data_IF_664064761510
#
_entry.id   IF_664064761510
#
_cell.length_a   1.000
_cell.length_b   1.000
_cell.length_c   1.000
_cell.angle_alpha   90.00
_cell.angle_beta   90.00
_cell.angle_gamma   90.00
#
_symmetry.space_group_name_H-M   'P 1'
#
loop_
_entity.id
_entity.type
_entity.pdbx_description
1 polymer ?
#
# COMPACT_ATOMS: atom_id res chain seq x y z
N UNK A 1 -17.73 25.21 9.35
CA UNK A 1 -16.66 25.66 10.44
C UNK A 1 -15.17 25.52 9.29
N UNK A 2 -14.46 26.90 8.71
CA UNK A 2 -13.72 26.83 8.13
C UNK A 2 -12.27 26.06 9.23
N UNK A 3 -11.18 25.27 8.50
CA UNK A 3 -10.45 24.65 9.15
C UNK A 3 -9.45 25.91 9.59
N UNK A 4 -8.44 25.58 10.85
CA UNK A 4 -7.60 26.58 11.15
C UNK A 4 -6.28 26.21 10.85
N UNK A 5 -5.26 26.66 10.40
CA UNK A 5 -3.92 26.01 9.92
C UNK A 5 -3.34 25.03 10.87
N UNK A 6 -3.44 25.81 12.10
CA UNK A 6 -3.33 24.60 13.52
C UNK A 6 -3.93 23.03 13.15
N UNK A 7 -5.08 23.05 13.10
CA UNK A 7 -5.39 21.82 12.60
C UNK A 7 -5.08 21.12 11.80
N UNK A 8 -4.92 22.25 10.58
CA UNK A 8 -4.56 21.30 9.27
C UNK A 8 -2.89 20.79 9.54
N UNK A 9 -2.26 21.56 10.33
CA UNK A 9 -1.11 20.99 10.29
C UNK A 9 -0.86 19.93 10.98
N UNK A 10 -1.88 19.69 12.69
CA UNK A 10 -1.84 18.17 13.49
C UNK A 10 -2.51 17.03 12.78
N UNK A 11 -2.97 17.22 11.41
CA UNK A 11 -3.67 16.28 10.90
C UNK A 11 -2.28 15.99 9.84
N UNK A 12 -2.07 16.39 9.22
CA UNK A 12 -0.86 16.58 7.94
C UNK A 12 0.57 15.99 8.67
N UNK A 13 0.73 16.45 9.91
CA UNK A 13 2.42 16.21 9.77
C UNK A 13 2.74 14.62 10.48
N UNK A 14 1.50 13.90 11.39
CA UNK A 14 1.46 12.96 11.69
C UNK A 14 1.98 12.11 10.22
N UNK A 15 0.62 12.17 9.07
CA UNK A 15 0.99 11.42 7.60
C UNK A 15 2.35 12.08 6.70
N UNK A 16 3.05 12.66 7.55
CA UNK A 16 4.17 13.20 6.35
C UNK A 16 5.36 12.64 7.57
N UNK A 17 5.28 12.74 8.19
CA UNK A 17 6.20 11.10 8.82
C UNK A 17 6.04 9.76 8.60
N UNK A 18 4.64 9.27 8.38
CA UNK A 18 4.27 8.09 8.28
C UNK A 18 4.91 7.56 6.35
N UNK A 19 4.69 8.90 5.40
CA UNK A 19 5.09 8.63 4.26
C UNK A 19 6.68 8.30 4.46
N UNK A 20 7.46 9.59 4.91
CA UNK A 20 8.97 9.60 5.45
C UNK A 20 9.44 8.07 5.90
N UNK A 21 8.52 7.77 6.55
CA UNK A 21 9.10 5.85 7.18
C UNK A 21 9.08 4.95 5.83
N UNK A 22 7.69 4.98 5.49
CA UNK A 22 7.60 3.74 4.08
C UNK A 22 9.19 4.81 3.04
N UNK A 23 9.16 5.09 3.00
CA UNK A 23 10.24 5.25 1.81
C UNK A 23 11.41 5.56 2.40
N UNK A 24 12.01 5.05 3.75
CA UNK A 24 13.01 4.72 4.58
C UNK A 24 13.03 3.52 4.14
N UNK A 25 11.97 3.10 4.35
CA UNK A 25 11.78 0.87 4.21
C UNK A 25 12.30 1.15 3.02
N UNK A 26 11.49 1.44 1.59
CA UNK A 26 12.08 1.45 0.75
C UNK A 26 13.47 1.63 0.04
N UNK A 27 13.99 2.52 0.67
CA UNK A 27 15.83 2.79 0.66
C UNK A 27 16.41 1.76 0.95
N UNK A 28 16.25 1.39 2.41
CA UNK A 28 17.12 0.13 2.89
C UNK A 28 16.88 -1.12 2.25
N UNK A 29 15.82 -1.81 1.75
CA UNK A 29 15.39 -2.90 0.96
C UNK A 29 15.98 -2.65 -0.08
N UNK A 30 16.52 -1.63 -1.15
CA UNK A 30 17.08 -1.32 -2.07
C UNK A 30 18.22 -1.65 -1.97
N UNK A 31 18.76 -0.88 -0.45
CA UNK A 31 20.47 -0.86 -0.36
C UNK A 31 20.69 -2.49 0.25
N UNK A 32 19.73 -2.93 0.49
CA UNK A 32 20.13 -4.82 1.06
C UNK A 32 19.95 -5.54 -0.66
N UNK A 33 19.10 -5.43 -1.44
CA UNK A 33 19.10 -5.99 -2.87
C UNK A 33 20.45 -5.30 -3.49
N UNK A 34 20.79 -4.68 -3.25
CA UNK A 34 22.05 -4.22 -4.42
C UNK A 34 23.11 -4.54 -3.77
N UNK A 35 23.39 -5.15 -2.68
CA UNK A 35 24.29 -5.84 -2.32
C UNK A 35 24.34 -7.44 -2.48
N UNK A 36 23.14 -8.16 -2.82
CA UNK A 36 22.73 -9.67 -2.89
C UNK A 36 23.37 -9.56 -4.40
N UNK A 37 22.71 -8.71 -5.41
CA UNK A 37 22.80 -8.93 -7.13
C UNK A 37 22.89 -8.01 -8.05
N UNK A 38 23.22 -7.55 -9.33
CA UNK A 38 22.30 -6.87 -9.79
C UNK A 38 20.85 -7.48 -10.48
N UNK A 39 21.20 -8.73 -10.59
CA UNK A 39 19.77 -9.05 -11.34
C UNK A 39 18.73 -8.96 -10.50
N UNK A 40 18.84 -9.59 -8.66
CA UNK A 40 18.17 -9.38 -7.91
C UNK A 40 17.44 -7.98 -7.31
N UNK A 41 18.50 -7.30 -7.86
CA UNK A 41 17.93 -5.87 -7.64
C UNK A 41 16.98 -5.14 -9.00
N UNK A 42 17.56 -5.47 -10.05
CA UNK A 42 16.65 -5.61 -10.95
C UNK A 42 15.36 -5.65 -11.64
N UNK A 43 15.47 -7.29 -10.97
CA UNK A 43 14.14 -7.98 -10.45
C UNK A 43 12.87 -8.00 -9.78
N UNK A 44 13.61 -6.73 -8.63
CA UNK A 44 12.51 -6.48 -7.55
C UNK A 44 12.04 -4.89 -7.92
N UNK A 45 12.98 -4.09 -8.81
CA UNK A 45 12.53 -2.78 -9.31
C UNK A 45 11.31 -2.77 -10.29
N UNK A 46 11.65 -3.66 -11.17
CA UNK A 46 10.72 -3.94 -12.45
C UNK A 46 9.54 -4.72 -11.72
N UNK A 47 9.51 -6.02 -10.94
CA UNK A 47 8.42 -6.94 -10.43
C UNK A 47 7.40 -5.19 -9.56
N UNK A 48 8.31 -4.66 -8.87
CA UNK A 48 7.93 -3.35 -7.89
C UNK A 48 6.89 -2.46 -8.88
N UNK A 49 7.20 -1.76 -9.93
CA UNK A 49 6.43 -1.19 -10.64
C UNK A 49 5.17 -1.96 -11.10
N UNK A 50 5.40 -3.09 -11.30
CA UNK A 50 4.24 -3.88 -11.68
C UNK A 50 3.18 -4.26 -11.07
N UNK A 51 3.47 -4.40 -9.23
CA UNK A 51 3.06 -4.69 -8.06
C UNK A 51 2.15 -3.47 -7.58
N UNK A 52 2.90 -1.97 -7.74
CA UNK A 52 2.64 -0.76 -7.83
C UNK A 52 1.67 -0.49 -8.72
N UNK A 53 1.31 -1.00 -10.09
CA UNK A 53 0.51 -0.60 -10.86
C UNK A 53 -1.31 -1.11 -10.81
N UNK A 54 -0.89 -2.33 -10.12
CA UNK A 54 -2.62 -2.93 -9.45
C UNK A 54 -2.48 -2.31 -8.25
N UNK A 55 -1.73 -2.22 -7.24
CA UNK A 55 -2.23 -1.82 -5.96
C UNK A 55 -2.62 -0.60 -5.86
N UNK A 56 -2.14 0.47 -7.08
CA UNK A 56 -2.98 1.73 -7.25
C UNK A 56 -4.44 1.70 -7.48
N UNK A 57 -4.71 0.43 -7.68
CA UNK A 57 -6.39 0.58 -8.18
C UNK A 57 -7.22 0.37 -7.23
N UNK A 58 -6.39 -0.38 -6.17
CA UNK A 58 -7.43 -0.54 -4.46
C UNK A 58 -7.07 0.70 -3.47
N UNK A 59 -5.88 0.95 -4.36
CA UNK A 59 -5.66 2.77 -2.81
C UNK A 59 -6.77 3.39 -3.63
N UNK A 60 -6.81 3.86 -4.75
CA UNK A 60 -7.89 4.79 -5.23
C UNK A 60 -9.03 4.48 -4.61
N UNK A 61 -9.56 3.26 -4.57
CA UNK A 61 -10.57 2.55 -4.10
C UNK A 61 -11.04 3.16 -3.12
N UNK A 62 -9.80 3.32 -1.89
CA UNK A 62 -9.43 3.44 -0.32
C UNK A 62 -9.90 4.73 0.15
N UNK A 63 -9.42 5.57 -1.05
CA UNK A 63 -9.39 7.18 -1.11
C UNK A 63 -10.74 7.47 -1.48
N UNK A 64 -11.51 7.09 -2.33
CA UNK A 64 -12.83 7.41 -2.13
C UNK A 64 -13.74 6.82 -0.85
N UNK A 65 -13.40 5.84 -0.41
CA UNK A 65 -14.19 5.58 0.75
C UNK A 65 -13.55 6.40 1.85
N UNK A 66 -11.90 6.56 2.30
CA UNK A 66 -11.69 7.53 2.90
C UNK A 66 -12.78 9.31 3.28
N UNK A 67 -12.94 9.82 2.33
CA UNK A 67 -13.85 10.61 1.96
C UNK A 67 -15.44 10.59 2.21
N UNK A 68 -15.81 9.55 1.91
CA UNK A 68 -16.71 9.38 2.81
C UNK A 68 -17.55 8.87 4.04
N UNK A 69 -15.67 8.29 4.70
CA UNK A 69 -15.81 8.76 6.46
C UNK A 69 -15.65 9.94 6.68
N UNK A 70 -14.71 10.50 6.22
CA UNK A 70 -14.67 11.80 6.69
C UNK A 70 -15.82 12.87 6.72
N UNK A 71 -16.52 12.41 5.42
CA UNK A 71 -17.92 13.41 5.59
C UNK A 71 -18.47 12.82 6.48
N UNK A 72 -19.08 11.48 6.37
CA UNK A 72 -19.97 10.96 8.12
C UNK A 72 -19.13 11.21 9.06
N UNK A 73 -18.06 11.35 9.44
CA UNK A 73 -17.21 11.81 10.88
C UNK A 73 -17.83 13.43 10.94
N UNK A 74 -17.62 13.99 9.49
CA UNK A 74 -17.97 15.81 10.24
C UNK A 74 -19.70 16.09 10.01
N UNK A 75 -20.12 14.98 9.60
CA UNK A 75 -21.99 15.05 10.20
C UNK A 75 -22.31 14.43 11.64
N UNK A 76 -21.24 13.83 12.37
CA UNK A 76 -21.32 13.05 13.45
C UNK A 76 -22.13 11.79 13.65
N UNK A 77 -22.35 10.99 12.11
CA UNK A 77 -23.24 9.95 11.85
C UNK A 77 -22.05 8.77 11.62
N UNK A 78 -21.76 8.85 13.28
CA UNK A 78 -20.75 7.46 13.49
C UNK A 78 -21.06 6.22 13.08
N UNK A 79 -22.21 5.60 13.39
CA UNK A 79 -23.21 4.91 12.88
C UNK A 79 -23.07 4.17 11.91
N UNK A 80 -22.73 5.01 10.94
CA UNK A 80 -22.55 5.02 9.30
C UNK A 80 -21.05 4.66 9.16
N UNK A 81 -20.46 4.83 9.73
CA UNK A 81 -18.98 4.70 9.70
C UNK A 81 -18.53 3.11 9.53
N UNK A 82 -18.77 2.55 10.19
CA UNK A 82 -18.33 0.85 10.85
C UNK A 82 -18.81 0.52 9.29
N UNK A 83 -20.08 0.18 8.77
CA UNK A 83 -20.95 -0.30 7.89
C UNK A 83 -20.15 0.40 6.50
N UNK A 84 -19.56 1.36 6.54
CA UNK A 84 -19.14 1.41 5.21
C UNK A 84 -17.14 1.28 4.80
N UNK A 85 -16.89 1.15 6.42
CA UNK A 85 -15.33 0.19 6.67
C UNK A 85 -15.45 -1.28 6.13
N UNK A 86 -16.87 -2.01 6.68
CA UNK A 86 -16.31 -3.27 6.97
C UNK A 86 -17.21 -3.40 5.15
N UNK A 87 -17.77 -2.67 4.59
CA UNK A 87 -18.38 -3.01 3.12
C UNK A 87 -16.85 -2.70 2.25
N UNK A 88 -16.00 -1.70 2.63
CA UNK A 88 -15.14 -1.26 1.70
C UNK A 88 -13.91 -2.48 1.95
N UNK A 89 -13.46 -3.10 3.01
CA UNK A 89 -12.50 -4.19 3.60
C UNK A 89 -13.33 -5.51 2.60
N UNK A 90 -14.52 -5.17 2.66
CA UNK A 90 -15.08 -6.91 1.53
C UNK A 90 -14.58 -6.83 0.25
N UNK A 91 -14.85 -5.15 -0.24
CA UNK A 91 -15.08 -5.21 -1.29
C UNK A 91 -13.28 -5.17 -1.85
N UNK A 92 -12.79 -4.71 -1.47
CA UNK A 92 -10.62 -5.02 -1.62
C UNK A 92 -10.17 -5.99 -1.29
N UNK A 93 -11.00 -6.68 -0.72
CA UNK A 93 -10.71 -8.15 -0.70
C UNK A 93 -11.14 -9.33 -1.48
N UNK A 94 -12.47 -8.78 -1.98
CA UNK A 94 -12.73 -9.18 -3.60
C UNK A 94 -11.71 -9.01 -4.94
N UNK A 95 -11.41 -7.67 -4.80
CA UNK A 95 -10.74 -7.18 -5.94
C UNK A 95 -9.40 -7.54 -5.47
N UNK A 96 -8.65 -7.87 -4.29
CA UNK A 96 -7.47 -9.23 -4.37
C UNK A 96 -7.38 -9.99 -4.66
N UNK A 97 -8.60 -11.00 -4.63
CA UNK A 97 -8.78 -12.17 -5.34
C UNK A 97 -8.87 -12.13 -6.76
N UNK A 98 -9.71 -11.26 -6.93
CA UNK A 98 -9.12 -11.02 -9.07
C UNK A 98 -7.92 -10.79 -9.41
N UNK A 99 -7.34 -9.61 -8.23
CA UNK A 99 -6.03 -9.39 -8.64
C UNK A 99 -5.12 -10.20 -8.67
N UNK A 100 -4.69 -11.27 -7.65
CA UNK A 100 -4.13 -12.30 -7.60
C UNK A 100 -4.24 -13.39 -8.66
N UNK A 101 -5.34 -14.06 -9.11
CA UNK A 101 -5.71 -14.23 -9.94
C UNK A 101 -5.17 -13.86 -10.95
N UNK A 102 -5.56 -12.87 -11.62
CA UNK A 102 -5.08 -12.17 -12.74
C UNK A 102 -3.43 -11.96 -13.07
N UNK A 103 -2.98 -11.55 -11.43
CA UNK A 103 -1.28 -11.38 -11.81
C UNK A 103 -0.75 -13.05 -11.94
N UNK A 104 -1.02 -14.02 -10.99
CA UNK A 104 -1.26 -15.56 -11.23
C UNK A 104 -1.00 -15.49 -12.67
N UNK A 105 -1.96 -15.69 -13.49
CA UNK A 105 -2.02 -15.87 -15.03
C UNK A 105 -1.14 -14.83 -15.80
N UNK A 106 -1.05 -13.90 -15.90
CA UNK A 106 -0.67 -12.58 -17.11
C UNK A 106 0.58 -12.30 -16.46
N UNK A 107 1.04 -12.13 -15.17
CA UNK A 107 2.12 -11.50 -14.77
C UNK A 107 3.48 -12.32 -15.50
N UNK A 108 3.58 -13.75 -15.45
CA UNK A 108 4.66 -14.27 -16.74
C UNK A 108 4.65 -13.83 -18.30
N UNK A 109 3.35 -13.44 -18.43
CA UNK A 109 3.55 -13.16 -20.07
C UNK A 109 3.84 -12.06 -20.21
N UNK A 110 3.14 -11.05 -19.10
CA UNK A 110 3.49 -9.31 -19.26
C UNK A 110 5.04 -9.22 -19.02
N UNK A 111 5.71 -9.84 -18.16
CA UNK A 111 7.34 -9.19 -17.62
C UNK A 111 7.87 -9.84 -18.92
N UNK A 112 7.58 -11.43 -19.47
CA UNK A 112 8.55 -11.80 -20.98
C UNK A 112 8.77 -10.87 -21.85
N UNK A 113 7.26 -10.05 -22.04
CA UNK A 113 6.85 -9.12 -23.14
C UNK A 113 7.63 -7.73 -22.91
N UNK A 114 8.27 -7.59 -21.13
CA UNK A 114 8.80 -6.27 -20.80
C UNK A 114 10.17 -6.30 -20.30
N UNK A 115 10.94 -7.55 -20.57
CA UNK A 115 12.24 -7.68 -19.85
C UNK A 115 12.87 -8.57 -20.84
N UNK A 116 13.89 -7.76 -21.32
CA UNK A 116 14.78 -8.62 -22.51
C UNK A 116 15.50 -9.99 -21.97
N UNK A 117 16.27 -9.36 -21.08
CA UNK A 117 17.37 -9.85 -20.22
C UNK A 117 16.35 -11.07 -19.32
N UNK A 118 16.67 -12.12 -19.87
CA UNK A 118 16.31 -13.92 -19.01
C UNK A 118 16.23 -13.79 -17.70
N UNK A 119 17.37 -13.82 -17.11
CA UNK A 119 18.20 -14.45 -15.18
C UNK A 119 16.99 -12.94 -15.02
N UNK A 120 17.32 -11.61 -15.24
CA UNK A 120 16.10 -10.69 -14.47
C UNK A 120 14.88 -10.71 -14.71
N UNK A 121 14.34 -11.94 -15.67
CA UNK A 121 12.57 -12.25 -16.59
C UNK A 121 12.32 -13.50 -15.49
N UNK A 122 13.07 -13.92 -15.19
CA UNK A 122 13.09 -15.24 -14.20
C UNK A 122 13.02 -14.67 -12.94
N UNK A 123 13.41 -13.78 -12.82
CA UNK A 123 14.19 -13.57 -11.13
C UNK A 123 12.74 -12.64 -10.69
N UNK A 124 12.67 -11.71 -11.63
CA UNK A 124 11.25 -10.91 -11.61
C UNK A 124 10.19 -11.84 -11.35
N UNK A 125 9.83 -12.48 -12.11
CA UNK A 125 8.47 -13.91 -12.27
C UNK A 125 8.73 -14.72 -10.73
N UNK A 126 9.16 -15.29 -10.49
CA UNK A 126 9.46 -15.72 -8.81
C UNK A 126 9.50 -14.73 -7.83
N UNK A 127 9.94 -13.73 -7.68
CA UNK A 127 9.54 -12.35 -6.95
C UNK A 127 8.01 -12.17 -6.91
N UNK A 128 7.67 -11.97 -7.88
CA UNK A 128 6.45 -11.58 -7.96
C UNK A 128 5.20 -12.51 -7.60
N UNK A 129 5.71 -13.85 -7.69
CA UNK A 129 4.53 -15.08 -7.36
C UNK A 129 4.44 -14.80 -6.38
N UNK A 130 5.46 -14.57 -5.34
CA UNK A 130 5.34 -14.61 -3.48
C UNK A 130 4.25 -13.14 -3.19
N UNK A 131 5.09 -12.08 -4.08
CA UNK A 131 4.85 -10.62 -3.71
C UNK A 131 2.88 -10.32 -3.63
N UNK A 132 2.49 -11.23 -4.61
CA UNK A 132 1.15 -10.95 -4.96
C UNK A 132 0.09 -11.90 -4.10
N UNK A 133 0.85 -12.49 -2.78
CA UNK A 133 -0.14 -12.68 -1.47
C UNK A 133 -0.01 -11.78 -0.62
N UNK A 134 0.94 -10.67 -1.17
CA UNK A 134 0.99 -9.35 -0.09
C UNK A 134 -0.42 -8.36 -0.83
N UNK A 135 -1.16 -8.85 -1.55
CA UNK A 135 -2.06 -7.79 -2.12
C UNK A 135 -3.49 -8.00 -0.86
N UNK A 136 -3.76 -9.32 -0.32
CA UNK A 136 -4.80 -9.35 0.32
C UNK A 136 -4.43 -8.20 1.72
N UNK A 137 -3.47 -8.63 2.21
CA UNK A 137 -2.76 -7.56 3.41
C UNK A 137 -3.02 -6.16 3.24
N UNK A 138 -2.12 -5.53 1.94
CA UNK A 138 -2.08 -4.27 1.36
C UNK A 138 -3.34 -4.06 1.06
N UNK A 139 -4.54 -4.53 1.00
CA UNK A 139 -5.57 -3.25 0.39
C UNK A 139 -6.20 -3.57 1.98
N UNK A 140 -6.02 -4.41 2.83
CA UNK A 140 -6.69 -4.29 4.41
C UNK A 140 -6.03 -3.19 4.87
N UNK A 141 -4.71 -2.72 4.45
CA UNK A 141 -4.33 -2.09 4.98
C UNK A 141 -4.35 -0.92 5.02
N UNK A 142 -4.42 -0.14 3.71
CA UNK A 142 -5.15 0.71 2.80
C UNK A 142 -6.39 1.10 3.45
N UNK A 143 -6.89 0.31 3.65
CA UNK A 143 -8.90 0.41 4.39
C UNK A 143 -8.45 1.35 5.18
N UNK A 144 -7.69 0.75 6.49
CA UNK A 144 -7.21 0.67 7.91
C UNK A 144 -6.78 2.50 7.74
N UNK A 145 -5.86 3.02 7.21
CA UNK A 145 -5.32 3.82 6.86
C UNK A 145 -6.34 4.79 5.90
N UNK A 146 -7.33 4.45 5.13
CA UNK A 146 -8.29 5.49 4.80
C UNK A 146 -9.31 5.81 6.14
N UNK A 147 -9.03 5.01 6.59
CA UNK A 147 -10.58 4.82 8.34
C UNK A 147 -9.79 6.37 9.13
N UNK A 148 -8.20 5.64 9.40
CA UNK A 148 -7.57 6.79 10.64
C UNK A 148 -7.20 8.01 9.73
N UNK A 149 -7.40 8.45 8.21
CA UNK A 149 -7.43 9.58 7.98
C UNK A 149 -9.00 10.22 7.71
N UNK A 150 -9.66 9.46 7.67
CA UNK A 150 -10.97 9.85 7.54
C UNK A 150 -11.60 9.90 8.99
N UNK A 151 -10.90 9.58 9.94
CA UNK A 151 -11.56 10.20 10.92
C UNK A 151 -10.47 11.02 11.85
N UNK A 152 -9.81 11.38 11.07
CA UNK A 152 -8.93 12.28 11.82
C UNK A 152 -8.09 11.65 12.71
N UNK A 153 -7.86 10.31 12.26
CA UNK A 153 -7.05 9.87 13.96
C UNK A 153 -5.90 9.27 13.51
N UNK A 154 -4.58 10.41 12.91
CA UNK A 154 -3.32 9.88 12.07
C UNK A 154 -2.65 9.92 12.82
N UNK A 155 -2.44 9.92 14.47
CA UNK A 155 -1.33 9.80 15.46
C UNK A 155 -1.32 7.87 15.20
N UNK A 156 -1.97 7.02 14.84
CA UNK A 156 -2.34 5.66 14.93
C UNK A 156 -1.02 5.43 13.49
N UNK A 157 -1.45 6.01 12.06
CA UNK A 157 -0.82 5.92 11.03
C UNK A 157 0.87 6.20 11.48
N UNK A 158 1.33 7.15 12.14
CA UNK A 158 3.14 7.31 12.77
C UNK A 158 3.80 6.23 13.64
N UNK A 159 2.57 5.60 14.30
CA UNK A 159 3.18 4.98 15.30
C UNK A 159 3.35 3.48 14.56
N UNK A 160 2.27 2.74 13.69
CA UNK A 160 2.40 1.70 13.03
C UNK A 160 3.50 2.12 11.94
N UNK A 161 3.60 3.07 11.10
CA UNK A 161 5.21 2.73 10.27
C UNK A 161 6.49 3.18 11.19
N UNK A 162 6.25 3.45 12.28
CA UNK A 162 7.43 3.43 12.79
C UNK A 162 7.84 1.72 13.50
N UNK A 163 6.87 1.30 13.74
CA UNK A 163 6.75 0.13 14.00
C UNK A 163 7.24 -0.90 12.62
N UNK A 164 6.88 -0.42 11.39
CA UNK A 164 7.20 -1.30 10.71
C UNK A 164 9.07 -1.21 10.15
N UNK A 165 9.32 0.46 10.23
CA UNK A 165 10.67 0.71 10.19
C UNK A 165 11.45 -0.41 10.83
N UNK A 166 10.97 -0.12 12.28
CA UNK A 166 11.99 -0.96 13.54
C UNK A 166 12.09 -2.49 13.47
N UNK A 167 10.78 -2.77 12.03
CA UNK A 167 10.57 -3.96 12.09
C UNK A 167 11.42 -4.98 10.87
N UNK A 168 11.60 -3.57 10.57
CA UNK A 168 12.46 -4.19 8.89
C UNK A 168 13.46 -3.93 9.09
N UNK A 169 14.05 -2.59 10.06
CA UNK A 169 15.57 -2.76 10.61
C UNK A 169 16.18 -3.91 10.96
N UNK A 170 15.26 -4.44 11.87
CA UNK A 170 15.67 -5.40 12.82
C UNK A 170 15.71 -6.85 11.98
N UNK A 171 15.19 -6.97 11.18
CA UNK A 171 15.46 -8.64 10.46
C UNK A 171 16.08 -8.49 9.47
#
# INVERSE_FOLDING_TARGET
MKPTYKQIWLITYPILISLLMENLIGLTDTAFLGRVGEVELGASALAGVYYMAIFMIGFGFSIGTQILIARRNGEKAYADIGPLLQQGILFLLLLAAVMFVVSRTFTPVVLRWVIDSGPVCDAAISYTSWRVYGFFFSFVAVMFRAFYVGTTNTKILTANSVTMVLTNVAL
#
